data_IF_896088897012
#
_entry.id   IF_896088897012
#
_cell.length_a   1.000
_cell.length_b   1.000
_cell.length_c   1.000
_cell.angle_alpha   90.00
_cell.angle_beta   90.00
_cell.angle_gamma   90.00
#
_symmetry.space_group_name_H-M   'P 1'
#
loop_
_entity.id
_entity.type
_entity.pdbx_description
1 polymer ?
#
# COMPACT_ATOMS: atom_id res chain seq x y z
N UNK A 1 29.30 -11.79 -8.18
CA UNK A 1 28.59 -11.22 -9.28
C UNK A 1 27.86 -9.94 -9.16
N UNK A 2 27.59 -8.80 -9.73
CA UNK A 2 26.54 -7.78 -9.44
C UNK A 2 25.18 -8.14 -9.32
N UNK A 3 24.36 -7.68 -8.30
CA UNK A 3 23.24 -7.83 -8.62
C UNK A 3 22.34 -7.74 -10.04
N UNK A 4 21.33 -8.40 -10.39
CA UNK A 4 20.66 -7.97 -11.76
C UNK A 4 19.30 -7.10 -11.04
N UNK A 5 19.82 -5.75 -11.46
CA UNK A 5 18.30 -4.99 -10.60
C UNK A 5 17.31 -4.75 -11.86
N UNK A 6 15.81 -4.72 -11.61
CA UNK A 6 15.30 -3.75 -12.30
C UNK A 6 14.56 -2.48 -11.74
N UNK A 7 14.19 -1.77 -13.18
CA UNK A 7 13.89 -0.58 -12.48
C UNK A 7 12.64 -0.40 -13.44
N UNK A 8 11.36 -0.81 -12.27
CA UNK A 8 9.81 -0.57 -13.06
C UNK A 8 9.40 0.45 -12.66
N UNK A 9 8.99 1.28 -14.06
CA UNK A 9 8.28 2.44 -13.44
C UNK A 9 6.77 2.60 -13.94
N UNK A 10 5.97 3.23 -12.91
CA UNK A 10 4.69 3.34 -12.68
C UNK A 10 3.81 4.57 -13.19
N UNK A 11 4.97 5.94 -13.38
CA UNK A 11 5.04 7.59 -13.43
C UNK A 11 4.82 8.03 -12.05
N UNK A 12 3.86 9.29 -11.95
CA UNK A 12 4.39 9.67 -10.28
C UNK A 12 5.04 10.73 -10.56
N UNK A 13 4.77 11.45 -9.44
CA UNK A 13 5.95 13.01 -9.39
C UNK A 13 7.80 12.62 -9.60
N UNK A 14 7.66 11.82 -9.51
CA UNK A 14 9.36 11.68 -10.23
C UNK A 14 9.31 11.57 -11.73
N UNK A 15 8.64 11.28 -12.26
CA UNK A 15 8.67 11.13 -14.08
C UNK A 15 8.01 12.82 -14.34
N UNK A 16 7.67 13.51 -13.39
CA UNK A 16 6.97 14.83 -14.28
C UNK A 16 7.87 16.19 -14.10
N UNK A 17 7.44 16.55 -15.00
CA UNK A 17 8.11 18.04 -14.94
C UNK A 17 7.19 19.29 -15.77
N UNK A 18 7.64 20.12 -15.48
CA UNK A 18 6.36 21.40 -15.66
C UNK A 18 6.51 21.96 -17.05
N UNK A 19 4.41 21.92 -17.69
CA UNK A 19 4.63 22.14 -18.83
C UNK A 19 4.09 23.81 -19.00
N UNK A 20 4.27 23.96 -20.11
CA UNK A 20 4.32 25.84 -20.20
C UNK A 20 2.99 26.31 -19.73
N UNK A 21 2.09 26.13 -19.07
CA UNK A 21 1.34 26.56 -18.09
C UNK A 21 1.71 26.14 -16.59
N UNK A 22 2.35 25.30 -16.41
CA UNK A 22 2.71 25.42 -14.92
C UNK A 22 2.32 24.15 -14.45
N UNK A 23 1.78 22.97 -14.97
CA UNK A 23 1.17 22.04 -14.90
C UNK A 23 2.37 20.64 -14.84
N UNK A 24 2.06 19.96 -13.58
CA UNK A 24 2.87 18.47 -13.44
C UNK A 24 2.27 17.57 -14.66
N UNK A 25 3.51 17.05 -15.46
CA UNK A 25 3.20 16.19 -16.39
C UNK A 25 3.84 15.01 -16.69
N UNK A 26 3.62 13.89 -16.53
CA UNK A 26 4.98 12.90 -16.96
C UNK A 26 5.75 13.02 -17.72
N UNK A 27 7.01 13.24 -18.11
CA UNK A 27 7.71 13.53 -18.96
C UNK A 27 8.91 12.46 -19.77
N UNK A 28 9.39 11.70 -18.65
CA UNK A 28 10.72 11.19 -18.24
C UNK A 28 9.85 9.48 -18.42
N UNK A 29 11.09 8.81 -18.68
CA UNK A 29 11.11 7.41 -19.19
C UNK A 29 11.44 6.89 -17.78
N UNK A 30 11.40 5.71 -17.22
CA UNK A 30 12.32 4.95 -16.36
C UNK A 30 13.64 4.95 -16.95
N UNK A 31 13.76 4.62 -18.21
CA UNK A 31 15.38 4.94 -18.35
C UNK A 31 16.39 6.75 -18.21
N UNK A 32 15.23 7.11 -18.46
CA UNK A 32 16.08 8.51 -18.15
C UNK A 32 16.16 8.71 -16.68
N UNK A 33 15.26 8.52 -16.13
CA UNK A 33 15.38 8.24 -14.55
C UNK A 33 16.49 7.45 -13.93
N UNK A 34 16.57 6.30 -14.54
CA UNK A 34 18.24 5.14 -14.10
C UNK A 34 19.06 6.74 -14.73
N UNK A 35 19.22 6.94 -15.51
CA UNK A 35 20.46 8.10 -16.06
C UNK A 35 21.12 8.74 -15.21
N UNK A 36 19.53 9.90 -15.03
CA UNK A 36 19.74 10.98 -13.72
C UNK A 36 20.06 10.59 -12.40
N UNK A 37 20.01 9.38 -12.03
CA UNK A 37 20.38 8.38 -10.99
C UNK A 37 21.87 8.39 -10.83
N UNK A 38 22.95 7.99 -12.32
CA UNK A 38 23.68 7.58 -12.59
C UNK A 38 24.17 6.16 -12.19
N UNK A 39 22.90 5.23 -12.37
CA UNK A 39 23.02 4.00 -12.05
C UNK A 39 22.93 2.87 -13.22
N UNK A 40 24.17 1.76 -13.57
CA UNK A 40 24.75 1.54 -14.40
C UNK A 40 24.40 -0.40 -14.19
N UNK A 41 24.35 -0.75 -15.37
CA UNK A 41 23.61 -1.99 -15.38
C UNK A 41 22.41 -2.51 -15.05
N UNK A 42 21.26 -1.76 -15.16
CA UNK A 42 20.11 -1.65 -14.90
C UNK A 42 19.18 -1.98 -15.60
N UNK A 43 18.54 -2.74 -16.42
CA UNK A 43 17.47 -3.16 -17.18
C UNK A 43 16.04 -2.16 -16.06
N UNK A 44 15.72 -1.02 -16.87
CA UNK A 44 14.42 -0.46 -17.06
C UNK A 44 13.13 -1.20 -17.58
N UNK A 45 11.74 -0.60 -17.23
CA UNK A 45 11.28 -0.95 -17.44
C UNK A 45 10.12 0.51 -17.42
N UNK A 46 9.49 0.78 -18.59
CA UNK A 46 8.12 1.64 -18.64
C UNK A 46 6.92 0.69 -18.49
N UNK A 47 5.95 0.51 -17.10
CA UNK A 47 4.50 -0.24 -17.08
C UNK A 47 3.69 0.28 -17.17
N UNK A 48 3.54 1.46 -16.36
CA UNK A 48 2.37 2.16 -16.71
C UNK A 48 3.47 3.60 -16.51
N UNK A 49 1.93 4.78 -16.74
CA UNK A 49 2.58 6.18 -17.00
C UNK A 49 1.10 7.15 -16.24
N UNK A 50 0.66 6.60 -15.24
CA UNK A 50 -0.30 7.20 -14.21
C UNK A 50 -0.07 8.29 -12.99
N UNK A 51 -0.99 9.33 -12.59
CA UNK A 51 -0.60 9.95 -10.74
C UNK A 51 -1.30 9.18 -10.21
N UNK A 52 -0.23 8.38 -9.08
CA UNK A 52 -0.48 7.49 -8.47
C UNK A 52 -2.38 7.62 -8.05
N UNK A 53 -3.15 9.08 -7.81
CA UNK A 53 -4.03 8.95 -7.35
C UNK A 53 -5.20 8.06 -8.52
N UNK A 54 -4.63 8.25 -9.29
CA UNK A 54 -5.48 7.10 -10.60
C UNK A 54 -5.25 4.98 -10.72
N UNK A 55 -4.26 5.08 -9.71
CA UNK A 55 -4.41 3.55 -9.54
C UNK A 55 -5.21 3.45 -8.77
N UNK A 56 -5.51 2.09 -9.86
CA UNK A 56 -7.05 0.89 -9.19
C UNK A 56 -6.52 -0.55 -8.97
N UNK A 57 -7.57 -0.97 -8.38
CA UNK A 57 -6.95 -2.73 -8.14
C UNK A 57 -6.13 -3.26 -9.42
N UNK A 58 -6.98 -2.86 -10.40
CA UNK A 58 -6.31 -3.55 -11.90
C UNK A 58 -5.17 -3.15 -11.87
N UNK A 59 -4.80 -2.22 -11.82
CA UNK A 59 -3.30 -1.17 -11.89
C UNK A 59 -2.30 -1.98 -10.96
N UNK A 60 -2.55 -1.89 -9.63
CA UNK A 60 -1.64 -3.10 -8.55
C UNK A 60 -1.77 -4.19 -9.09
N UNK A 61 -2.49 -5.12 -9.93
CA UNK A 61 -2.52 -6.09 -9.82
C UNK A 61 -1.04 -6.48 -11.32
N UNK A 62 -1.48 -5.20 -12.53
CA UNK A 62 -0.46 -5.35 -13.25
C UNK A 62 0.91 -4.96 -12.70
N UNK A 63 1.11 -4.48 -11.65
CA UNK A 63 2.36 -3.75 -10.98
C UNK A 63 2.94 -4.99 -10.25
N UNK A 64 2.05 -5.71 -9.77
CA UNK A 64 2.38 -7.43 -9.21
C UNK A 64 3.04 -8.18 -10.59
N UNK A 65 2.44 -8.12 -11.56
CA UNK A 65 2.67 -9.38 -12.67
C UNK A 65 3.95 -8.73 -12.62
N UNK A 66 4.08 -7.51 -12.94
CA UNK A 66 5.48 -7.14 -13.80
C UNK A 66 6.62 -7.54 -12.66
N UNK A 67 6.76 -7.01 -11.02
CA UNK A 67 7.91 -8.00 -10.58
C UNK A 67 7.89 -9.13 -10.52
N UNK A 68 6.65 -9.95 -10.62
CA UNK A 68 7.16 -11.41 -11.00
C UNK A 68 7.46 -11.82 -12.04
N UNK A 69 7.26 -10.79 -13.22
CA UNK A 69 8.01 -11.49 -14.58
C UNK A 69 9.29 -10.76 -14.55
N UNK A 70 9.85 -9.96 -13.84
CA UNK A 70 11.36 -9.47 -13.76
C UNK A 70 11.75 -10.11 -12.68
N UNK A 71 11.68 -11.17 -11.69
CA UNK A 71 11.89 -12.26 -10.90
C UNK A 71 12.03 -13.34 -11.69
N UNK A 72 11.20 -13.58 -12.42
CA UNK A 72 11.24 -14.94 -13.40
C UNK A 72 12.93 -15.04 -14.39
N UNK A 73 12.64 -13.34 -14.53
CA UNK A 73 13.68 -13.21 -15.84
C UNK A 73 15.52 -13.87 -14.55
N UNK A 74 15.35 -13.84 -13.42
CA UNK A 74 16.36 -13.84 -13.07
C UNK A 74 16.59 -12.15 -11.93
N UNK A 75 16.07 -11.43 -11.92
CA UNK A 75 16.32 -10.22 -11.53
C UNK A 75 16.49 -10.53 -9.91
N UNK A 76 17.72 -10.21 -8.91
CA UNK A 76 18.33 -10.13 -7.60
C UNK A 76 17.15 -8.99 -6.84
N UNK A 77 16.70 -8.39 -7.81
CA UNK A 77 16.31 -6.88 -6.72
C UNK A 77 15.41 -5.96 -8.04
N UNK A 78 14.19 -6.08 -7.33
CA UNK A 78 12.98 -4.80 -8.43
C UNK A 78 12.94 -3.81 -8.01
N UNK A 79 13.23 -2.71 -8.19
CA UNK A 79 13.13 -1.30 -7.85
C UNK A 79 11.45 -1.10 -8.77
N UNK A 80 10.32 -0.56 -7.67
CA UNK A 80 9.40 0.03 -8.51
C UNK A 80 9.26 1.92 -8.12
N UNK A 81 9.30 2.53 -9.49
CA UNK A 81 9.21 3.94 -9.04
C UNK A 81 7.36 4.65 -8.86
N UNK A 82 7.03 4.51 -8.03
CA UNK A 82 5.45 4.47 -7.60
C UNK A 82 5.14 6.44 -7.27
N UNK A 83 3.96 7.16 -7.59
CA UNK A 83 3.88 8.02 -7.19
C UNK A 83 3.51 7.65 -5.63
N UNK A 84 3.70 8.79 -5.10
CA UNK A 84 3.60 8.60 -3.45
C UNK A 84 2.24 8.40 -2.55
N UNK A 85 0.97 9.40 -3.29
CA UNK A 85 -0.18 8.74 -3.11
C UNK A 85 -0.57 7.51 -2.70
N UNK A 86 -0.65 6.77 -3.23
CA UNK A 86 -0.95 5.26 -3.11
C UNK A 86 -0.09 4.29 -3.14
N UNK A 87 1.42 4.48 -2.52
CA UNK A 87 2.84 3.69 -2.61
C UNK A 87 2.24 2.87 -1.95
N UNK A 88 2.07 3.15 -0.58
CA UNK A 88 2.04 2.57 0.94
C UNK A 88 0.84 1.36 0.66
N UNK A 89 0.01 1.51 0.12
CA UNK A 89 -1.77 0.09 -0.61
C UNK A 89 -0.64 -0.52 -1.79
N UNK A 90 0.14 -0.10 -2.55
CA UNK A 90 0.76 -1.06 -3.69
C UNK A 90 1.77 -2.03 -2.93
N UNK A 91 2.66 -1.49 -1.74
CA UNK A 91 3.50 -1.91 -1.15
C UNK A 91 3.19 -2.76 -0.17
N UNK A 92 2.13 -2.68 0.55
CA UNK A 92 1.04 -3.60 1.28
C UNK A 92 0.85 -4.69 0.59
N UNK A 93 -0.20 -4.56 -0.62
CA UNK A 93 -0.29 -5.59 -1.52
C UNK A 93 0.87 -6.68 -2.02
N UNK A 94 2.39 -6.20 -2.27
CA UNK A 94 3.45 -6.70 -2.77
C UNK A 94 3.61 -7.44 -1.59
N UNK A 95 4.07 -7.05 -0.25
CA UNK A 95 3.94 -7.93 0.97
C UNK A 95 3.10 -8.67 1.22
N UNK A 96 2.00 -8.64 1.26
CA UNK A 96 0.44 -9.81 1.07
C UNK A 96 0.88 -11.09 -0.05
N UNK A 97 1.02 -10.47 -0.94
CA UNK A 97 0.72 -11.57 -2.05
C UNK A 97 1.72 -11.73 -2.99
N UNK A 98 3.02 -11.65 -2.73
CA UNK A 98 4.29 -11.84 -3.55
C UNK A 98 4.89 -12.55 -2.79
N UNK A 99 5.39 -13.50 -3.72
CA UNK A 99 6.05 -14.94 -3.06
C UNK A 99 7.69 -14.18 -2.13
N UNK A 100 7.85 -14.91 -0.62
CA UNK A 100 9.06 -14.43 0.29
C UNK A 100 10.39 -14.55 -0.45
N UNK A 101 10.49 -15.16 -1.76
CA UNK A 101 12.20 -14.45 -2.35
C UNK A 101 12.22 -13.56 -3.24
N UNK A 102 11.17 -12.92 -3.15
CA UNK A 102 10.98 -11.92 -4.70
C UNK A 102 11.27 -10.36 -3.74
N UNK A 103 12.63 -10.30 -3.43
CA UNK A 103 12.90 -8.95 -3.35
C UNK A 103 11.99 -7.47 -4.07
N UNK A 104 11.55 -6.38 -3.03
CA UNK A 104 10.57 -5.45 -3.71
C UNK A 104 11.31 -4.27 -3.17
N UNK A 105 11.86 -3.17 -3.54
CA UNK A 105 11.56 -1.63 -3.07
C UNK A 105 10.99 -0.64 -3.80
N UNK A 106 10.04 0.14 -2.85
CA UNK A 106 9.04 1.21 -3.85
C UNK A 106 10.00 2.21 -2.91
N UNK A 107 9.80 3.23 -4.05
CA UNK A 107 10.49 4.95 -3.89
C UNK A 107 9.76 5.04 -4.93
N UNK A 108 10.26 6.86 -5.05
CA UNK A 108 9.58 7.53 -5.71
C UNK A 108 9.81 8.93 -5.42
N UNK A 109 9.26 10.46 -5.48
CA UNK A 109 9.82 11.42 -5.80
C UNK A 109 8.76 12.49 -4.59
N UNK A 110 8.82 13.53 -4.07
CA UNK A 110 8.16 14.79 -3.86
C UNK A 110 8.45 15.84 -4.59
N UNK A 111 9.78 16.18 -4.85
CA UNK A 111 9.62 16.89 -6.23
C UNK A 111 9.66 16.61 -7.28
N UNK A 112 9.09 17.64 -8.71
CA UNK A 112 9.77 16.58 -9.93
C UNK A 112 10.76 16.96 -10.27
N UNK A 113 10.62 16.59 -11.70
CA UNK A 113 12.59 16.03 -11.84
C UNK A 113 13.18 17.16 -12.32
N UNK A 114 12.46 18.44 -12.75
CA UNK A 114 12.88 19.95 -13.49
C UNK A 114 12.63 20.96 -11.60
N UNK A 115 12.68 20.13 -10.69
CA UNK A 115 12.86 20.91 -9.25
C UNK A 115 14.26 21.34 -9.38
N UNK A 116 14.57 22.45 -8.59
CA UNK A 116 16.34 23.18 -8.68
C UNK A 116 16.92 21.76 -7.70
N UNK A 117 16.17 20.83 -6.96
CA UNK A 117 16.58 20.16 -6.16
C UNK A 117 16.03 18.78 -6.24
N UNK A 118 15.70 18.01 -7.11
CA UNK A 118 14.71 16.82 -7.55
C UNK A 118 15.38 15.75 -6.00
N UNK A 119 14.49 15.09 -5.71
CA UNK A 119 14.74 14.00 -4.91
C UNK A 119 14.93 12.42 -4.99
N UNK A 120 13.86 12.75 -6.53
CA UNK A 120 14.02 11.31 -7.21
C UNK A 120 15.43 10.43 -7.70
N UNK A 121 16.44 11.31 -8.46
CA UNK A 121 17.32 10.98 -8.19
C UNK A 121 18.17 10.41 -7.43
N UNK A 122 18.29 10.46 -5.90
CA UNK A 122 18.94 10.42 -4.51
C UNK A 122 18.10 9.21 -4.22
N UNK A 123 16.81 9.22 -3.95
CA UNK A 123 15.73 8.07 -3.40
C UNK A 123 15.93 6.94 -4.49
N UNK A 124 16.12 6.70 -6.03
CA UNK A 124 15.88 5.82 -7.37
C UNK A 124 17.78 4.92 -6.17
N UNK A 125 18.46 5.64 -6.34
CA UNK A 125 20.06 5.45 -5.79
C UNK A 125 19.97 4.65 -4.90
N UNK A 126 19.25 5.51 -3.46
CA UNK A 126 19.54 4.36 -2.82
C UNK A 126 18.26 3.09 -2.28
N UNK A 127 17.11 3.39 -3.19
CA UNK A 127 16.75 2.31 -3.28
C UNK A 127 16.80 0.85 -4.30
N UNK A 128 17.58 1.20 -5.18
CA UNK A 128 18.96 0.11 -5.95
C UNK A 128 19.74 -0.21 -5.05
N UNK A 129 20.11 0.43 -4.10
CA UNK A 129 21.21 -0.27 -3.29
C UNK A 129 21.08 -0.98 -1.90
N UNK A 130 19.28 -0.94 -1.98
CA UNK A 130 18.60 -1.98 -0.40
C UNK A 130 18.69 -3.12 -1.29
N UNK A 131 18.42 -3.78 -0.06
CA UNK A 131 18.95 -5.18 -0.09
C UNK A 131 18.14 -5.87 1.29
N UNK A 132 16.55 -5.74 1.04
CA UNK A 132 15.95 -5.83 2.49
C UNK A 132 15.26 -7.29 2.05
N UNK A 133 14.73 -8.44 2.57
CA UNK A 133 13.97 -9.52 1.89
C UNK A 133 13.15 -9.60 2.07
N UNK A 134 11.99 -8.74 2.63
CA UNK A 134 10.19 -8.14 2.50
C UNK A 134 10.69 -7.11 1.87
N UNK A 135 9.06 -6.47 1.30
CA UNK A 135 8.66 -5.55 0.50
C UNK A 135 8.88 -4.70 1.21
N UNK A 136 9.56 -3.33 1.03
CA UNK A 136 9.77 -1.96 1.72
C UNK A 136 9.61 -0.81 0.84
N UNK A 137 9.37 0.32 1.64
CA UNK A 137 9.49 1.95 0.84
C UNK A 137 10.94 2.11 1.27
N UNK A 138 11.69 2.66 0.43
CA UNK A 138 13.03 3.27 0.92
C UNK A 138 12.84 4.72 -0.05
N UNK A 139 12.90 5.96 1.37
CA UNK A 139 12.46 6.90 0.78
C UNK A 139 13.10 8.04 1.78
N UNK A 140 14.03 9.02 1.67
CA UNK A 140 14.94 9.99 1.87
C UNK A 140 15.93 9.15 2.87
N UNK A 141 16.66 8.37 2.39
CA UNK A 141 17.61 7.77 3.22
C UNK A 141 16.99 6.76 4.20
N UNK A 142 15.85 6.33 4.15
CA UNK A 142 15.22 4.94 5.32
C UNK A 142 14.36 4.15 4.41
N UNK A 143 14.93 2.71 5.42
CA UNK A 143 13.63 1.98 4.74
C UNK A 143 13.09 1.62 5.37
N UNK A 144 11.59 1.63 5.52
CA UNK A 144 10.56 1.28 6.08
C UNK A 144 9.74 -0.34 5.57
N UNK A 145 9.54 -0.81 5.96
CA UNK A 145 8.79 -1.93 6.17
C UNK A 145 7.43 -2.10 5.18
N UNK A 146 7.01 -2.41 4.35
CA UNK A 146 6.17 -1.88 3.29
C UNK A 146 4.44 -2.49 4.42
N UNK A 147 4.42 -3.39 5.29
CA UNK A 147 3.70 -3.62 6.31
C UNK A 147 4.03 -2.97 7.30
N UNK A 148 2.61 -1.51 7.22
CA UNK A 148 2.62 -0.96 8.33
C UNK A 148 3.18 0.82 7.94
N UNK A 149 4.10 0.81 6.97
CA UNK A 149 4.31 1.87 5.94
C UNK A 149 2.91 2.74 5.77
N UNK A 150 2.93 3.70 5.94
CA UNK A 150 2.08 5.47 5.90
C UNK A 150 2.40 6.79 5.54
N UNK A 151 2.29 7.15 4.29
CA UNK A 151 2.63 8.67 3.92
C UNK A 151 1.99 9.29 5.06
N UNK A 152 3.25 9.93 5.48
CA UNK A 152 2.76 10.95 6.91
C UNK A 152 2.84 12.47 6.51
N UNK A 153 3.43 12.78 5.43
CA UNK A 153 3.43 14.19 5.40
C UNK A 153 3.27 14.61 4.08
N UNK A 154 2.26 15.40 3.21
CA UNK A 154 2.29 16.02 2.03
C UNK A 154 3.31 16.39 1.20
N UNK A 155 4.30 17.11 1.56
CA UNK A 155 5.62 17.47 0.88
C UNK A 155 6.87 17.95 1.42
N UNK A 156 6.79 16.73 2.73
CA UNK A 156 8.51 16.84 3.27
C UNK A 156 9.27 15.82 2.99
N UNK A 157 10.63 15.99 2.62
CA UNK A 157 11.29 15.03 1.92
C UNK A 157 10.88 13.56 2.98
N UNK A 158 10.74 13.41 4.00
CA UNK A 158 10.40 12.39 4.85
C UNK A 158 8.95 12.30 4.77
N UNK A 159 8.66 11.69 4.17
CA UNK A 159 7.46 11.62 3.66
C UNK A 159 6.22 10.31 4.31
N UNK A 160 7.32 8.96 4.33
CA UNK A 160 6.82 8.10 4.85
C UNK A 160 7.35 7.81 6.00
N UNK A 161 6.59 6.94 7.19
CA UNK A 161 6.94 6.53 7.86
C UNK A 161 6.23 5.01 8.81
N UNK A 162 6.43 4.21 9.19
CA UNK A 162 5.88 3.33 9.66
C UNK A 162 4.88 3.14 11.11
N UNK A 163 3.56 3.13 10.93
CA UNK A 163 2.59 3.16 12.02
C UNK A 163 2.53 2.41 13.22
N UNK A 164 3.91 1.13 12.89
CA UNK A 164 3.71 0.31 14.16
C UNK A 164 4.61 0.82 15.43
N UNK A 165 4.28 -0.02 16.24
CA UNK A 165 5.39 0.49 17.27
C UNK A 165 5.86 -0.25 17.84
N UNK A 166 6.00 -1.62 17.55
CA UNK A 166 6.83 -3.14 17.28
C UNK A 166 7.30 -3.36 15.58
N UNK A 167 8.36 -3.77 15.90
CA UNK A 167 9.08 -3.95 14.14
C UNK A 167 7.60 -4.90 13.69
N UNK A 168 7.74 -4.91 12.12
CA UNK A 168 6.40 -5.61 11.16
C UNK A 168 7.05 -7.23 11.29
N UNK A 169 8.30 -7.34 11.32
CA UNK A 169 8.52 -8.91 11.97
C UNK A 169 7.91 -9.23 12.87
N UNK A 170 7.66 -8.78 13.77
CA UNK A 170 6.82 -9.57 15.08
C UNK A 170 5.63 -9.86 14.57
N UNK A 171 4.81 -8.60 13.71
CA UNK A 171 3.56 -8.54 13.87
C UNK A 171 2.94 -8.94 12.49
N UNK A 172 3.47 -8.76 12.02
CA UNK A 172 2.90 -9.34 10.08
C UNK A 172 2.89 -10.31 10.28
N UNK A 173 2.07 -11.16 9.53
CA UNK A 173 1.18 -12.31 8.94
C UNK A 173 1.92 -12.92 8.62
N UNK A 174 1.90 -14.26 8.14
CA UNK A 174 3.25 -14.80 7.35
C UNK A 174 2.84 -14.51 6.25
N UNK A 175 3.69 -14.85 5.04
CA UNK A 175 3.11 -14.34 3.47
C UNK A 175 3.17 -15.68 3.18
N UNK A 176 1.79 -15.79 2.23
CA UNK A 176 1.73 -17.02 1.53
C UNK A 176 2.03 -17.15 0.87
N UNK A 177 2.21 -18.40 -0.01
CA UNK A 177 3.01 -18.89 -1.04
C UNK A 177 1.95 -19.52 -1.98
N UNK A 178 1.90 -18.42 -3.10
CA UNK A 178 0.79 -18.82 -4.17
C UNK A 178 1.16 -19.17 -5.36
N UNK A 179 2.81 -19.83 -5.73
CA UNK A 179 3.02 -20.32 -6.80
C UNK A 179 3.75 -19.01 -7.95
N UNK A 180 2.94 -19.52 -8.83
CA UNK A 180 3.37 -18.19 -9.89
C UNK A 180 2.10 -17.87 -10.08
N UNK A 181 1.12 -18.26 -9.84
CA UNK A 181 -0.38 -17.56 -10.02
C UNK A 181 -0.69 -16.47 -8.49
N UNK A 182 -0.53 -15.19 -8.56
CA UNK A 182 -0.70 -14.46 -7.57
C UNK A 182 -2.27 -13.86 -7.47
N UNK A 183 -3.15 -14.22 -6.47
CA UNK A 183 -4.57 -13.67 -6.59
C UNK A 183 -4.46 -12.70 -7.36
N UNK A 184 -5.72 -12.57 -7.72
CA UNK A 184 -5.71 -10.90 -8.19
C UNK A 184 -6.94 -9.95 -7.33
N UNK A 185 -6.48 -8.73 -7.43
CA UNK A 185 -7.57 -8.02 -6.49
C UNK A 185 -8.34 -7.40 -7.02
N UNK A 186 -8.58 -6.96 -8.58
CA UNK A 186 -9.12 -6.47 -9.58
C UNK A 186 -10.54 -7.27 -9.57
N UNK A 187 -11.34 -6.74 -9.30
CA UNK A 187 -13.10 -7.22 -9.40
C UNK A 187 -13.33 -7.05 -7.91
N UNK A 188 -12.88 -6.85 -7.03
CA UNK A 188 -13.08 -6.57 -5.51
C UNK A 188 -13.22 -5.16 -4.68
N UNK A 189 -14.44 -5.43 -4.09
CA UNK A 189 -14.30 -4.29 -2.98
C UNK A 189 -14.25 -3.73 -1.58
N UNK A 190 -13.08 -2.77 -0.99
CA UNK A 190 -13.10 -2.76 0.02
C UNK A 190 -13.74 -1.40 0.30
N UNK A 191 -14.96 -0.70 1.24
CA UNK A 191 -14.65 0.26 1.33
C UNK A 191 -14.43 1.12 2.80
N UNK A 192 -13.52 1.88 2.68
CA UNK A 192 -13.39 2.94 4.33
C UNK A 192 -14.36 3.97 4.80
N UNK A 193 -15.23 3.38 5.89
CA UNK A 193 -15.99 4.30 6.47
C UNK A 193 -15.23 4.78 7.81
N UNK A 194 -15.29 6.16 7.33
CA UNK A 194 -15.33 6.85 8.31
C UNK A 194 -15.63 7.13 9.14
N UNK A 195 -15.59 7.25 10.96
CA UNK A 195 -16.66 7.49 11.78
C UNK A 195 -15.91 8.97 12.50
N UNK A 196 -17.03 9.86 12.52
CA UNK A 196 -16.94 11.30 13.14
C UNK A 196 -17.81 11.49 14.20
N UNK A 197 -18.08 13.05 15.15
CA UNK A 197 -18.73 13.51 15.58
C UNK A 197 -20.54 13.47 14.70
N UNK A 198 -21.29 12.69 15.27
CA UNK A 198 -22.41 12.81 13.87
C UNK A 198 -22.57 11.84 12.61
N UNK A 199 -21.79 11.10 12.52
CA UNK A 199 -22.10 9.92 11.52
C UNK A 199 -22.64 8.99 12.28
N UNK A 200 -23.40 8.68 11.04
CA UNK A 200 -24.29 7.39 11.61
C UNK A 200 -24.88 5.81 10.49
N UNK A 201 -25.75 5.41 10.47
CA UNK A 201 -25.49 4.34 9.43
C UNK A 201 -26.02 4.58 8.09
N UNK A 202 -26.30 5.97 7.40
CA UNK A 202 -26.00 5.97 6.32
C UNK A 202 -24.37 6.15 5.32
N UNK A 203 -23.44 6.05 6.08
CA UNK A 203 -22.12 6.10 5.35
C UNK A 203 -21.84 4.63 5.21
N UNK A 204 -22.76 4.03 5.38
CA UNK A 204 -22.84 2.24 5.30
C UNK A 204 -23.15 1.83 3.83
N UNK A 205 -22.57 1.68 2.82
CA UNK A 205 -23.24 1.37 1.54
C UNK A 205 -23.06 -0.08 1.52
N UNK A 206 -24.22 -0.52 1.24
CA UNK A 206 -24.36 -2.05 1.22
C UNK A 206 -23.72 -2.61 -0.34
N UNK A 207 -23.22 -3.94 -0.45
CA UNK A 207 -22.51 -4.11 -1.98
C UNK A 207 -20.81 -4.27 -1.89
N UNK A 208 -20.56 -3.73 -1.31
CA UNK A 208 -18.79 -4.19 -0.75
C UNK A 208 -18.93 -5.83 -0.42
N UNK A 209 -17.52 -6.28 -0.54
CA UNK A 209 -16.70 -7.41 -0.42
C UNK A 209 -16.31 -7.44 1.09
N UNK A 210 -15.99 -6.14 1.57
CA UNK A 210 -15.82 -5.90 3.24
C UNK A 210 -15.90 -4.51 3.02
N UNK A 211 -15.48 -4.16 4.70
CA UNK A 211 -15.20 -2.31 5.31
C UNK A 211 -14.11 -2.59 5.67
N UNK A 212 -13.62 -1.48 5.64
CA UNK A 212 -12.83 -0.81 7.13
C UNK A 212 -12.95 0.42 7.99
N UNK A 213 -13.59 0.04 8.93
CA UNK A 213 -13.94 1.29 9.69
C UNK A 213 -12.97 1.68 10.33
N UNK A 214 -12.82 3.20 9.96
CA UNK A 214 -11.89 4.55 10.40
C UNK A 214 -12.89 5.05 11.69
N UNK A 215 -12.28 4.16 12.51
CA UNK A 215 -12.49 4.29 13.95
C UNK A 215 -12.41 5.53 15.18
N UNK A 216 -12.86 5.86 15.72
CA UNK A 216 -12.55 6.97 17.40
C UNK A 216 -11.90 6.37 17.87
N UNK A 217 -10.60 6.78 18.61
CA UNK A 217 -9.87 6.37 19.13
C UNK A 217 -9.36 5.76 19.09
N UNK A 218 -9.10 4.37 20.22
CA UNK A 218 -9.19 3.01 20.33
C UNK A 218 -10.00 2.11 19.94
N UNK A 219 -11.32 2.42 18.93
CA UNK A 219 -11.69 1.51 18.18
C UNK A 219 -13.30 2.05 18.59
N UNK A 220 -13.10 2.97 18.24
CA UNK A 220 -15.27 3.06 18.84
C UNK A 220 -15.77 3.84 17.81
N UNK A 221 -17.34 3.89 17.74
CA UNK A 221 -18.28 4.12 16.49
C UNK A 221 -19.26 4.65 17.71
N UNK A 222 -20.19 6.63 16.75
CA UNK A 222 -21.05 6.44 17.42
C UNK A 222 -22.04 5.31 17.26
N UNK A 223 -23.11 5.48 18.57
CA UNK A 223 -23.52 4.41 18.25
C UNK A 223 -25.04 4.14 17.18
N UNK A 224 -25.28 5.41 16.73
CA UNK A 224 -26.23 5.35 15.61
C UNK A 224 -25.66 4.23 14.22
N UNK A 225 -24.11 4.14 14.37
CA UNK A 225 -23.67 3.12 13.62
C UNK A 225 -23.78 1.65 13.59
N UNK A 226 -23.86 1.29 14.86
CA UNK A 226 -23.61 0.01 15.55
C UNK A 226 -24.77 -1.08 14.54
N UNK A 227 -26.00 -0.59 14.35
CA UNK A 227 -27.14 -1.64 14.15
C UNK A 227 -26.44 -1.99 12.75
N UNK A 228 -26.01 -1.06 11.75
CA UNK A 228 -25.80 -1.27 10.43
C UNK A 228 -24.38 -2.51 10.54
N UNK A 229 -23.55 -2.11 11.48
CA UNK A 229 -22.34 -2.87 11.58
C UNK A 229 -22.86 -4.21 11.97
N UNK A 230 -23.87 -4.25 12.85
CA UNK A 230 -24.31 -5.53 12.99
C UNK A 230 -25.07 -6.48 12.20
N UNK A 231 -25.55 -5.55 11.22
CA UNK A 231 -25.99 -6.36 10.28
C UNK A 231 -25.49 -6.71 8.69
N UNK A 232 -24.10 -6.38 8.63
CA UNK A 232 -22.95 -6.79 7.62
C UNK A 232 -22.64 -8.47 7.63
N UNK A 233 -22.82 -8.93 7.02
CA UNK A 233 -22.99 -10.22 6.19
C UNK A 233 -21.58 -10.88 5.87
N UNK A 234 -20.77 -9.25 5.40
CA UNK A 234 -19.55 -9.80 4.76
C UNK A 234 -18.12 -9.65 6.15
N UNK A 235 -17.03 -9.72 6.01
CA UNK A 235 -15.69 -9.09 6.62
C UNK A 235 -16.06 -7.70 6.49
N UNK A 236 -15.42 -7.41 8.48
CA UNK A 236 -15.12 -5.74 8.35
C UNK A 236 -13.76 -5.74 9.46
N UNK A 237 -13.50 -4.86 9.63
CA UNK A 237 -12.33 -4.47 10.19
C UNK A 237 -12.13 -3.28 10.83
N UNK A 238 -11.90 -2.72 12.09
CA UNK A 238 -12.16 -1.49 12.72
C UNK A 238 -10.33 -1.28 12.71
N UNK A 239 -9.98 0.30 11.88
CA UNK A 239 -8.94 1.04 12.06
C UNK A 239 -9.37 2.10 13.34
N UNK A 240 -7.56 2.97 13.63
CA UNK A 240 -7.81 3.88 14.30
C UNK A 240 -7.58 5.10 13.32
N UNK A 241 -8.66 6.52 13.28
CA UNK A 241 -8.38 7.42 12.20
C UNK A 241 -7.01 8.43 13.41
N UNK A 242 -6.94 7.69 14.41
CA UNK A 242 -5.92 8.61 15.18
C UNK A 242 -4.12 8.02 14.43
N UNK A 243 -3.18 8.99 14.26
CA UNK A 243 -2.11 8.30 13.31
C UNK A 243 -1.17 7.41 14.38
N UNK A 244 -1.34 7.42 15.77
CA UNK A 244 -0.23 6.81 16.17
C UNK A 244 -1.31 5.74 17.66
N UNK A 245 -0.76 4.34 17.74
CA UNK A 245 -1.69 3.28 18.73
C UNK A 245 -2.77 2.63 17.65
N UNK A 246 -2.76 1.72 18.63
CA UNK A 246 -3.73 0.78 17.71
C UNK A 246 -5.11 0.61 18.40
N UNK A 247 -6.32 -0.50 17.58
CA UNK A 247 -7.66 -0.78 18.39
C UNK A 247 -7.78 -1.65 19.69
N UNK A 248 -7.95 -1.36 20.77
CA UNK A 248 -7.69 -2.08 21.93
C UNK A 248 -9.33 -2.59 22.25
N UNK A 249 -10.42 -2.22 21.86
CA UNK A 249 -11.51 -3.27 21.78
C UNK A 249 -11.37 -3.08 23.46
N UNK A 250 -11.78 -1.93 24.09
CA UNK A 250 -11.79 -1.92 25.73
C UNK A 250 -13.29 -1.35 26.23
N UNK A 251 -13.78 -0.21 25.51
CA UNK A 251 -14.67 0.52 25.47
C UNK A 251 -16.17 -0.18 25.21
N UNK A 252 -16.97 -0.60 26.44
CA UNK A 252 -18.33 -1.29 26.20
C UNK A 252 -19.16 -0.38 26.41
N UNK A 253 -20.34 -0.72 26.15
CA UNK A 253 -21.80 -0.01 25.71
C UNK A 253 -21.87 0.25 23.73
N UNK A 254 -22.87 1.00 23.29
CA UNK A 254 -23.98 1.27 22.08
C UNK A 254 -22.59 1.61 21.34
N UNK A 255 -22.13 1.28 20.18
CA UNK A 255 -20.91 2.13 19.62
C UNK A 255 -19.49 1.51 20.11
N UNK A 256 -19.76 0.98 21.54
CA UNK A 256 -17.98 0.55 22.11
C UNK A 256 -17.25 -0.28 21.29
N UNK A 257 -15.93 -0.55 21.56
CA UNK A 257 -15.21 -1.59 20.85
C UNK A 257 -15.62 -2.81 21.50
N UNK A 258 -15.55 -2.72 22.44
CA UNK A 258 -16.02 -4.16 22.63
C UNK A 258 -17.11 -4.97 21.96
N UNK A 259 -18.24 -4.23 22.49
CA UNK A 259 -19.65 -4.39 21.56
C UNK A 259 -19.33 -5.04 20.21
N UNK A 260 -18.39 -4.05 19.16
CA UNK A 260 -18.16 -3.96 18.00
C UNK A 260 -17.31 -5.47 18.09
N UNK A 261 -16.53 -5.71 18.80
CA UNK A 261 -16.28 -6.86 18.47
C UNK A 261 -16.83 -8.23 18.98
N UNK A 262 -17.69 -7.94 19.55
CA UNK A 262 -18.96 -9.17 19.75
C UNK A 262 -19.37 -8.92 18.79
N UNK A 263 -19.98 -8.40 17.98
CA UNK A 263 -20.93 -8.54 16.85
C UNK A 263 -19.78 -9.00 15.35
N UNK A 264 -18.68 -8.88 15.62
CA UNK A 264 -17.73 -9.39 14.49
C UNK A 264 -16.66 -8.80 14.11
N UNK A 265 -16.60 -7.38 14.83
CA UNK A 265 -15.41 -6.86 14.40
C UNK A 265 -14.19 -7.53 14.15
N UNK A 266 -13.24 -7.54 13.40
CA UNK A 266 -11.76 -7.78 13.38
C UNK A 266 -10.75 -6.80 13.93
N UNK A 267 -9.96 -6.73 14.15
CA UNK A 267 -8.73 -5.49 14.76
C UNK A 267 -8.15 -5.26 14.14
N UNK A 268 -7.84 -4.02 13.00
CA UNK A 268 -7.01 -3.59 12.22
C UNK A 268 -5.48 -3.10 12.76
N UNK A 269 -5.60 -3.34 14.46
CA UNK A 269 -4.57 -3.44 15.57
C UNK A 269 -3.81 -1.94 15.35
N UNK A 270 -2.45 -1.90 14.89
CA UNK A 270 -1.57 -0.36 14.27
C UNK A 270 -1.67 0.16 13.00
N UNK A 271 -2.30 -0.79 12.43
CA UNK A 271 -2.53 -0.46 10.81
C UNK A 271 -3.20 0.62 10.39
N UNK A 272 -2.95 1.70 9.36
CA UNK A 272 -4.11 3.04 9.07
C UNK A 272 -4.94 2.00 8.29
N UNK A 273 -6.25 2.80 8.19
CA UNK A 273 -7.40 2.40 7.11
C UNK A 273 -6.91 2.00 5.47
N UNK A 274 -6.04 2.46 5.05
CA UNK A 274 -5.80 2.58 3.75
C UNK A 274 -4.79 1.24 4.16
N UNK A 275 -4.18 0.29 4.40
CA UNK A 275 -3.21 -0.16 4.95
C UNK A 275 -4.08 -1.48 5.35
N UNK A 276 -5.18 -1.61 5.99
CA UNK A 276 -5.96 -2.47 6.52
C UNK A 276 -6.97 -2.92 5.69
N UNK A 277 -7.37 -1.91 4.66
CA UNK A 277 -7.89 -2.32 3.54
C UNK A 277 -7.71 -3.08 2.59
N UNK A 278 -6.11 -3.11 1.88
CA UNK A 278 -5.29 -3.63 1.05
C UNK A 278 -5.05 -5.14 2.01
N UNK A 279 -4.81 -5.16 2.91
CA UNK A 279 -4.54 -6.43 3.59
C UNK A 279 -6.48 -7.36 3.91
N UNK A 280 -7.31 -6.45 3.68
CA UNK A 280 -8.34 -7.61 3.63
C UNK A 280 -8.64 -7.68 2.49
N UNK A 281 -8.48 -6.78 1.35
CA UNK A 281 -8.22 -7.24 -0.37
C UNK A 281 -7.38 -8.29 -0.32
N UNK A 282 -6.43 -8.27 -0.21
CA UNK A 282 -5.65 -9.53 -0.07
C UNK A 282 -5.91 -10.90 0.27
N UNK A 283 -5.97 -10.70 1.62
CA UNK A 283 -7.39 -11.71 2.15
C UNK A 283 -8.70 -12.01 1.64
N UNK A 284 -8.96 -11.66 0.52
CA UNK A 284 -10.52 -11.69 0.02
C UNK A 284 -9.35 -12.45 -1.29
N UNK A 285 -9.02 -11.85 -1.58
CA UNK A 285 -8.20 -12.22 -3.12
C UNK A 285 -7.95 -14.11 -3.17
N UNK A 286 -6.95 -13.84 -2.30
CA UNK A 286 -6.23 -15.58 -1.46
C UNK A 286 -7.63 -16.08 -1.46
N UNK A 287 -8.81 -15.88 -0.91
CA UNK A 287 -9.84 -16.66 -1.03
C UNK A 287 -10.52 -17.05 -1.80
N UNK A 288 -10.40 -16.15 -2.79
CA UNK A 288 -11.57 -16.55 -3.98
C UNK A 288 -10.91 -17.06 -5.18
N UNK A 289 -9.23 -17.23 -4.86
CA UNK A 289 -8.34 -17.66 -5.65
C UNK A 289 -8.72 -19.33 -5.00
N UNK A 290 -8.35 -19.27 -3.97
CA UNK A 290 -8.41 -21.11 -3.40
C UNK A 290 -10.19 -21.71 -3.73
N UNK A 291 -10.83 -20.91 -3.69
CA UNK A 291 -12.53 -21.52 -3.97
C UNK A 291 -12.26 -21.70 -5.40
N UNK A 292 -12.04 -20.81 -6.58
CA UNK A 292 -11.57 -21.20 -7.59
C UNK A 292 -10.77 -22.46 -8.18
N UNK A 293 -9.72 -22.65 -7.57
CA UNK A 293 -9.01 -23.45 -7.40
C UNK A 293 -9.44 -25.51 -7.02
N UNK A 294 -10.13 -25.00 -6.59
CA UNK A 294 -10.93 -26.80 -5.79
C UNK A 294 -12.27 -26.86 -7.15
N UNK A 295 -12.63 -26.09 -7.73
CA UNK A 295 -13.38 -27.03 -8.74
C UNK A 295 -12.71 -27.42 -10.14
#
# INVERSE_FOLDING_TARGET
>A
MNPRIFVLGTGGTISCTHDSRGDLIPTLSTQDLVDQAGLTNITARDILQLESSSITLHHIDCILAAIMHAHQEGADRVVVLHGTDTMEETAMAADRLLPPDVCVTFTGAQRPADDPHPDGPDNLAFAARCNEPLPCIAFNDEIIPAYGATKVHTSQDAAFASSLSTPASEVRPPAHSWGDAIPQLDGLTVDIVPAYAGADASLIKRGADGYVIEALGSGNVPAAMEASLRSLDVPWVVCSRVPFGGVSFTYGGSGGGAELASIGARSGGELRPSQARMQLLCELAARRSREAGED
#
